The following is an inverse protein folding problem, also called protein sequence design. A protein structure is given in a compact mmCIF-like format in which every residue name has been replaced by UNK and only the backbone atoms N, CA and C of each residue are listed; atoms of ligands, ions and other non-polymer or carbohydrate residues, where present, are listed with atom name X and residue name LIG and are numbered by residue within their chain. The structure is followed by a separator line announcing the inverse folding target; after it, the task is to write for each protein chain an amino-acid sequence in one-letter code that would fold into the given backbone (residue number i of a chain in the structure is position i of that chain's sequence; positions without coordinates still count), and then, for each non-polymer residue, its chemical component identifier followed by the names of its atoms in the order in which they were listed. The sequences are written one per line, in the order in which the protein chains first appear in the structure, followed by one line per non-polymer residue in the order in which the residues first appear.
data_IF_383896566446
#
_entry.id   IF_383896566446
#
_cell.length_a   1.000
_cell.length_b   1.000
_cell.length_c   1.000
_cell.angle_alpha   90.00
_cell.angle_beta   90.00
_cell.angle_gamma   90.00
#
_symmetry.space_group_name_H-M   'P 1'
#
loop_
_entity.id
_entity.type
_entity.pdbx_description
1 polymer ?
#
# COMPACT_ATOMS: atom_id res chain seq x y z
N UNK A 1 -0.60 -12.63 -19.97
CA UNK A 1 -1.36 -13.09 -20.46
C UNK A 1 -2.52 -12.24 -20.81
N UNK A 2 -2.36 -11.85 -22.31
CA UNK A 2 -3.43 -11.05 -22.97
C UNK A 2 -4.97 -11.42 -22.39
N UNK A 3 -5.67 -10.79 -21.44
CA UNK A 3 -7.18 -10.88 -21.45
C UNK A 3 -8.18 -10.89 -22.46
N UNK A 4 -8.98 -11.58 -22.75
CA UNK A 4 -9.89 -11.91 -23.94
C UNK A 4 -10.74 -10.73 -23.60
N UNK A 5 -11.74 -10.04 -24.92
CA UNK A 5 -12.16 -8.94 -25.17
C UNK A 5 -13.40 -9.25 -23.96
N UNK A 6 -13.67 -9.93 -23.57
CA UNK A 6 -15.01 -10.75 -22.04
C UNK A 6 -14.86 -10.83 -21.26
N UNK A 7 -14.80 -10.59 -19.96
CA UNK A 7 -14.43 -11.36 -19.27
C UNK A 7 -15.13 -12.73 -19.03
N UNK A 8 -15.09 -13.47 -18.57
CA UNK A 8 -15.64 -15.05 -18.35
C UNK A 8 -15.71 -15.76 -17.14
N UNK A 9 -16.75 -15.73 -16.32
CA UNK A 9 -16.99 -16.28 -14.56
C UNK A 9 -16.32 -17.79 -14.98
N UNK A 10 -15.55 -18.17 -13.72
CA UNK A 10 -15.20 -19.43 -13.97
C UNK A 10 -15.15 -19.73 -12.35
N UNK A 11 -15.68 -21.10 -12.17
CA UNK A 11 -15.83 -21.59 -10.64
C UNK A 11 -14.74 -22.90 -10.85
N UNK A 12 -13.23 -22.69 -10.27
CA UNK A 12 -12.35 -23.46 -9.79
C UNK A 12 -12.60 -25.04 -9.30
N UNK A 13 -12.35 -25.83 -9.79
CA UNK A 13 -12.43 -27.09 -8.34
C UNK A 13 -10.94 -27.39 -7.44
N UNK A 14 -11.60 -27.29 -6.20
CA UNK A 14 -10.52 -27.54 -5.13
C UNK A 14 -9.46 -28.52 -5.76
N UNK A 15 -7.79 -27.68 -5.40
CA UNK A 15 -6.86 -28.39 -5.94
C UNK A 15 -6.24 -29.69 -4.90
N UNK A 16 -6.18 -30.78 -4.67
CA UNK A 16 -5.92 -31.11 -3.55
C UNK A 16 -4.00 -31.52 -4.09
N UNK A 17 -3.20 -31.23 -3.15
CA UNK A 17 -1.28 -31.30 -3.07
C UNK A 17 -0.84 -32.25 -3.74
N UNK A 18 -1.65 -33.49 -4.03
CA UNK A 18 -1.27 -34.69 -4.81
C UNK A 18 -0.93 -34.50 -6.56
N UNK A 19 -2.10 -33.77 -7.07
CA UNK A 19 -1.83 -33.83 -8.64
C UNK A 19 -2.20 -32.38 -9.30
N UNK A 20 -1.17 -31.77 -8.81
CA UNK A 20 -1.13 -30.34 -9.86
C UNK A 20 -1.28 -30.08 -11.05
N UNK A 21 -1.04 -30.87 -11.73
CA UNK A 21 -1.63 -30.88 -13.31
C UNK A 21 -2.78 -31.56 -13.97
N UNK A 22 -3.89 -31.30 -13.04
CA UNK A 22 -5.74 -31.63 -13.85
C UNK A 22 -6.55 -30.79 -12.44
N UNK A 23 -6.81 -29.34 -13.32
CA UNK A 23 -8.00 -29.04 -13.04
C UNK A 23 -9.13 -28.94 -13.29
N UNK A 24 -10.20 -29.25 -12.24
CA UNK A 24 -11.96 -28.72 -13.25
C UNK A 24 -11.75 -27.62 -12.82
N UNK A 25 -12.62 -27.35 -14.16
CA UNK A 25 -13.22 -25.93 -14.13
C UNK A 25 -14.91 -25.52 -14.73
N UNK A 26 -15.90 -25.18 -14.25
CA UNK A 26 -16.92 -24.81 -15.39
C UNK A 26 -17.44 -23.49 -15.64
N UNK A 27 -17.96 -23.11 -16.05
CA UNK A 27 -18.64 -21.94 -16.31
C UNK A 27 -19.85 -21.48 -15.07
N UNK A 28 -19.67 -20.21 -14.48
CA UNK A 28 -20.33 -20.09 -13.56
C UNK A 28 -21.91 -20.34 -14.02
N UNK A 29 -22.43 -19.72 -15.09
CA UNK A 29 -23.73 -20.24 -15.56
C UNK A 29 -24.07 -21.74 -16.18
N UNK A 30 -23.35 -22.52 -15.75
CA UNK A 30 -23.58 -24.12 -16.52
C UNK A 30 -23.00 -24.85 -14.83
N UNK A 31 -24.16 -26.00 -15.28
CA UNK A 31 -23.83 -27.10 -13.95
C UNK A 31 -22.95 -28.45 -14.61
N UNK A 32 -22.05 -28.41 -15.48
CA UNK A 32 -20.98 -29.20 -16.38
C UNK A 32 -19.48 -28.55 -15.77
N UNK A 33 -19.03 -29.75 -15.05
CA UNK A 33 -17.33 -29.40 -15.34
C UNK A 33 -17.02 -30.03 -15.87
N UNK A 34 -15.54 -29.73 -16.53
CA UNK A 34 -14.42 -30.04 -17.72
C UNK A 34 -13.13 -29.91 -16.77
N UNK A 35 -12.69 -31.15 -17.31
CA UNK A 35 -11.00 -31.48 -16.86
C UNK A 35 -10.14 -30.65 -17.63
N UNK A 36 -9.32 -29.51 -17.51
CA UNK A 36 -8.49 -28.58 -18.40
C UNK A 36 -7.28 -29.67 -18.36
N UNK A 37 -6.56 -29.53 -19.61
CA UNK A 37 -5.25 -29.96 -19.93
C UNK A 37 -4.15 -28.74 -19.57
N UNK A 38 -4.17 -28.92 -18.22
CA UNK A 38 -3.12 -27.23 -17.23
C UNK A 38 -3.45 -27.55 -16.09
N UNK A 39 -2.74 -26.49 -14.99
CA UNK A 39 -3.16 -26.34 -13.82
C UNK A 39 -3.58 -24.95 -13.73
N UNK A 40 -4.76 -24.91 -13.44
CA UNK A 40 -5.51 -23.34 -13.03
C UNK A 40 -5.29 -23.33 -11.33
N UNK A 41 -4.26 -22.26 -10.80
CA UNK A 41 -4.30 -22.38 -8.89
C UNK A 41 -4.43 -20.80 -8.92
N UNK A 42 -5.61 -20.35 -8.86
CA UNK A 42 -5.68 -18.69 -8.67
C UNK A 42 -5.37 -18.47 -7.14
N UNK A 43 -4.97 -17.11 -6.85
CA UNK A 43 -4.72 -16.83 -5.93
C UNK A 43 -6.00 -16.98 -4.83
N UNK A 44 -6.04 -17.45 -3.75
CA UNK A 44 -7.05 -17.36 -2.56
C UNK A 44 -6.84 -16.56 -1.40
N UNK A 45 -5.84 -15.50 -1.73
CA UNK A 45 -5.52 -14.28 -0.91
C UNK A 45 -5.63 -13.05 -2.27
N UNK A 46 -6.52 -12.37 -1.66
CA UNK A 46 -6.89 -10.57 -2.86
C UNK A 46 -5.35 -10.22 -2.65
N UNK A 47 -4.41 -10.52 -1.84
CA UNK A 47 -3.25 -9.34 -2.01
C UNK A 47 -2.49 -10.00 -3.14
N UNK A 48 -2.38 -11.01 -3.45
CA UNK A 48 -2.06 -12.01 -4.63
C UNK A 48 -2.33 -11.42 -5.97
N UNK A 49 -3.63 -10.94 -5.51
CA UNK A 49 -4.52 -10.00 -6.66
C UNK A 49 -3.84 -8.36 -7.19
N UNK A 50 -3.83 -7.68 -5.74
CA UNK A 50 -3.25 -6.59 -5.73
C UNK A 50 -1.73 -6.19 -6.19
N UNK A 51 -1.93 -5.54 -7.05
CA UNK A 51 -0.75 -4.76 -7.43
C UNK A 51 -0.03 -3.95 -6.88
N UNK A 52 0.86 -4.36 -6.18
CA UNK A 52 2.53 -3.92 -5.07
C UNK A 52 3.60 -3.39 -5.58
N UNK A 53 3.86 -2.39 -5.35
CA UNK A 53 3.61 -1.56 -4.49
C UNK A 53 2.26 -0.54 -5.22
N UNK A 54 1.76 0.02 -3.86
CA UNK A 54 0.99 1.37 -4.50
C UNK A 54 1.16 2.73 -5.09
N UNK A 55 2.48 3.10 -4.37
CA UNK A 55 3.12 3.89 -4.21
C UNK A 55 4.58 3.71 -4.06
N UNK A 56 5.36 4.18 -4.85
CA UNK A 56 6.83 4.09 -4.72
C UNK A 56 7.43 5.03 -4.73
N UNK A 57 7.60 5.90 -3.94
CA UNK A 57 8.17 7.09 -4.04
C UNK A 57 9.93 7.43 -2.58
N UNK A 58 10.63 6.83 -3.38
CA UNK A 58 11.76 7.20 -3.23
C UNK A 58 12.17 8.42 -1.83
N UNK A 59 13.17 8.22 -0.89
CA UNK A 59 13.09 8.94 -0.17
C UNK A 59 13.96 10.29 -0.36
N UNK A 60 14.72 9.81 -1.31
CA UNK A 60 15.42 11.02 -2.21
C UNK A 60 14.93 11.93 -2.82
N UNK A 61 13.65 11.47 -2.81
CA UNK A 61 12.56 12.53 -3.95
C UNK A 61 11.72 13.44 -2.38
N UNK A 62 11.74 12.80 -1.34
CA UNK A 62 10.70 13.31 -0.27
C UNK A 62 11.84 14.51 0.24
N UNK A 63 11.26 15.99 0.45
CA UNK A 63 11.84 17.22 0.80
C UNK A 63 11.24 17.30 2.14
N UNK A 64 10.22 16.92 3.00
CA UNK A 64 9.09 17.49 4.01
C UNK A 64 8.26 16.60 4.10
N UNK A 65 8.25 16.07 5.43
CA UNK A 65 6.96 15.32 6.08
C UNK A 65 6.33 15.99 7.34
N UNK A 66 5.20 16.64 6.86
CA UNK A 66 4.54 16.75 8.31
C UNK A 66 3.07 16.08 8.41
N UNK A 67 3.27 15.53 9.95
CA UNK A 67 2.51 14.74 10.55
C UNK A 67 1.46 15.53 11.62
N UNK A 68 0.41 15.83 11.61
CA UNK A 68 -0.45 16.34 12.62
C UNK A 68 -0.97 15.32 13.47
N UNK A 69 -1.23 15.16 14.62
CA UNK A 69 -2.05 14.60 15.43
C UNK A 69 -3.45 15.46 15.70
N UNK A 70 -4.61 14.58 16.56
CA UNK A 70 -5.70 15.64 16.45
C UNK A 70 -6.17 16.68 17.44
N UNK A 71 -5.05 15.87 18.56
CA UNK A 71 -4.60 17.20 19.49
C UNK A 71 -4.04 18.13 19.52
N UNK A 72 -3.66 18.40 17.63
CA UNK A 72 -2.90 19.71 17.52
C UNK A 72 -1.52 19.50 17.67
N UNK A 73 -0.88 18.53 18.18
CA UNK A 73 0.69 18.02 17.76
C UNK A 73 1.13 17.90 16.43
N UNK A 74 2.05 18.95 16.12
CA UNK A 74 2.66 18.63 14.54
C UNK A 74 4.26 18.43 15.12
N UNK A 75 4.30 17.60 14.32
CA UNK A 75 6.07 16.89 14.08
C UNK A 75 6.22 17.65 12.13
N UNK A 76 7.40 17.97 12.00
CA UNK A 76 7.65 18.34 10.26
C UNK A 76 9.38 17.76 10.78
N UNK A 77 9.56 16.80 9.88
CA UNK A 77 10.84 16.32 9.16
C UNK A 77 11.20 16.30 7.69
N UNK A 78 12.83 17.14 7.50
CA UNK A 78 12.57 18.20 6.52
C UNK A 78 14.19 17.67 5.74
N UNK A 79 14.76 17.55 4.34
CA UNK A 79 15.93 17.78 3.45
C UNK A 79 15.87 19.11 3.57
N UNK A 80 17.44 19.51 3.79
CA UNK A 80 17.40 21.13 2.88
C UNK A 80 17.75 20.72 1.47
N UNK A 81 18.76 19.71 1.50
CA UNK A 81 18.81 19.42 -0.23
C UNK A 81 18.77 17.90 -0.71
N UNK A 82 18.62 17.86 -1.67
CA UNK A 82 18.08 16.12 -2.51
C UNK A 82 19.94 15.54 -2.02
N UNK A 83 20.91 16.22 -1.71
CA UNK A 83 22.43 15.33 -1.18
C UNK A 83 22.07 15.15 0.21
N UNK A 84 20.89 15.88 0.83
CA UNK A 84 21.09 15.08 1.98
C UNK A 84 20.97 13.60 2.68
N UNK A 85 21.81 13.37 3.40
CA UNK A 85 21.42 11.84 3.58
C UNK A 85 20.03 11.50 4.73
N UNK A 86 20.36 12.43 5.49
CA UNK A 86 19.44 12.54 6.89
C UNK A 86 18.37 13.46 6.77
N UNK A 87 17.13 12.78 7.41
CA UNK A 87 16.24 14.00 7.44
C UNK A 87 16.27 14.66 8.82
N UNK A 88 16.66 16.17 9.36
CA UNK A 88 15.79 16.47 10.25
C UNK A 88 14.57 17.05 11.33
N UNK A 89 14.68 17.51 12.06
CA UNK A 89 13.40 17.61 12.41
C UNK A 89 13.15 19.26 12.92
N UNK A 90 12.18 19.70 12.28
CA UNK A 90 11.60 21.10 12.89
C UNK A 90 11.10 21.10 13.84
N UNK A 91 11.56 22.16 14.67
CA UNK A 91 10.92 22.35 15.95
C UNK A 91 10.39 21.00 17.03
N UNK A 92 11.23 20.46 17.60
CA UNK A 92 10.95 19.70 18.18
C UNK A 92 10.21 20.59 19.75
N UNK A 93 9.15 19.93 20.28
CA UNK A 93 8.33 20.07 21.44
C UNK A 93 9.51 20.37 22.49
N UNK A 94 9.11 21.61 23.04
CA UNK A 94 10.28 22.28 24.29
C UNK A 94 10.25 20.89 25.45
N UNK A 95 12.25 20.78 24.72
CA UNK A 95 12.44 19.90 26.06
C UNK A 95 12.74 18.58 24.93
N UNK A 96 12.65 17.77 24.24
CA UNK A 96 12.39 16.87 23.16
C UNK A 96 13.78 17.33 22.37
N UNK A 97 14.83 16.33 22.16
CA UNK A 97 15.82 15.73 21.71
C UNK A 97 15.69 14.68 20.62
N UNK A 98 15.98 14.76 19.57
CA UNK A 98 16.13 13.83 18.72
C UNK A 98 17.58 12.70 19.82
N UNK A 99 17.06 11.48 19.76
CA UNK A 99 18.20 10.73 20.14
C UNK A 99 19.29 10.35 19.44
N UNK A 100 19.20 10.53 18.34
CA UNK A 100 20.42 9.93 17.28
C UNK A 100 19.71 10.56 15.50
N UNK A 101 20.56 11.12 14.41
CA UNK A 101 20.16 11.77 13.57
C UNK A 101 19.34 10.60 12.39
N UNK A 102 19.51 9.58 12.66
CA UNK A 102 18.72 9.04 12.05
C UNK A 102 17.17 8.68 12.13
N UNK A 103 16.89 9.08 13.00
CA UNK A 103 15.44 8.60 13.96
C UNK A 103 14.67 9.00 13.22
N UNK A 104 14.38 10.36 12.21
CA UNK A 104 13.49 10.82 11.77
C UNK A 104 13.89 10.18 10.15
N UNK A 105 14.49 9.06 9.47
CA UNK A 105 14.45 8.75 8.63
C UNK A 105 13.48 7.48 8.07
N UNK A 106 12.89 6.95 8.70
CA UNK A 106 11.83 6.11 8.72
C UNK A 106 11.03 6.74 8.41
N UNK A 107 10.09 8.03 8.93
CA UNK A 107 9.31 8.82 8.66
C UNK A 107 9.32 9.03 6.74
N UNK A 108 10.51 9.67 6.56
CA UNK A 108 10.79 10.30 4.97
C UNK A 108 10.67 8.74 4.12
N UNK A 109 11.19 7.13 4.69
CA UNK A 109 11.02 6.63 4.16
C UNK A 109 9.65 5.73 3.66
N UNK A 110 8.81 6.09 4.48
CA UNK A 110 7.51 5.68 4.32
C UNK A 110 6.97 5.19 2.99
N UNK A 111 7.02 6.22 2.01
CA UNK A 111 6.21 5.80 0.99
C UNK A 111 7.21 5.11 -0.11
N UNK A 112 8.42 4.83 0.21
CA UNK A 112 8.60 4.01 -0.47
C UNK A 112 8.88 2.29 -1.10
N UNK A 113 8.12 1.77 -0.19
CA UNK A 113 7.24 0.69 -0.13
C UNK A 113 5.98 0.70 0.57
N UNK A 114 5.07 1.32 0.03
CA UNK A 114 3.90 1.62 0.62
C UNK A 114 3.08 0.33 -0.28
N UNK A 115 2.51 -0.35 1.13
CA UNK A 115 1.61 -1.53 0.76
C UNK A 115 0.36 -1.78 0.87
N UNK A 116 -0.85 -2.23 0.22
CA UNK A 116 -2.36 -2.86 0.35
C UNK A 116 -2.05 -4.02 1.61
N UNK A 117 -2.62 -4.05 2.86
CA UNK A 117 -2.84 -5.19 4.09
C UNK A 117 -3.96 -5.19 4.08
N UNK A 118 -5.25 -4.47 3.97
CA UNK A 118 -6.24 -4.64 3.98
C UNK A 118 -7.47 -3.57 2.89
N UNK A 119 -8.21 -3.93 2.32
CA UNK A 119 -8.94 -3.40 1.42
C UNK A 119 -10.83 -3.48 1.41
N UNK A 120 -10.95 -2.08 2.04
CA UNK A 120 -12.32 -2.00 2.35
C UNK A 120 -13.35 -1.09 0.93
N UNK A 121 -14.56 -0.92 1.09
CA UNK A 121 -15.24 -0.16 0.11
C UNK A 121 -15.51 0.91 0.64
N UNK A 122 -15.43 2.04 -0.31
CA UNK A 122 -16.12 3.07 0.29
C UNK A 122 -17.16 3.36 1.68
N UNK A 123 -18.31 2.46 1.05
CA UNK A 123 -19.36 2.47 2.01
C UNK A 123 -19.06 1.94 3.27
N UNK A 124 -17.99 0.57 3.89
CA UNK A 124 -17.33 0.69 4.91
C UNK A 124 -16.40 1.71 5.81
N UNK A 125 -15.71 2.45 5.04
CA UNK A 125 -15.40 3.50 5.50
C UNK A 125 -16.44 4.29 5.99
N UNK A 126 -16.07 5.14 7.17
CA UNK A 126 -16.75 6.11 7.56
C UNK A 126 -15.80 7.38 8.29
N UNK A 127 -15.31 8.16 6.98
CA UNK A 127 -14.86 9.09 7.38
C UNK A 127 -14.87 10.06 8.81
N UNK A 128 -16.31 10.15 9.45
CA UNK A 128 -16.61 11.15 10.65
C UNK A 128 -16.27 10.15 11.44
N UNK A 129 -16.44 9.24 11.67
CA UNK A 129 -15.63 8.21 13.23
C UNK A 129 -14.43 7.81 13.33
N UNK A 130 -13.66 8.94 13.06
CA UNK A 130 -12.07 8.90 12.98
C UNK A 130 -11.66 9.91 13.41
N UNK A 131 -10.72 10.74 14.23
CA UNK A 131 -9.86 11.62 13.88
C UNK A 131 -8.73 10.85 13.70
N UNK A 132 -8.42 11.32 12.31
CA UNK A 132 -7.30 10.55 11.60
C UNK A 132 -6.16 11.87 12.19
N UNK A 133 -4.59 10.57 12.14
CA UNK A 133 -3.75 11.62 12.36
C UNK A 133 -3.44 11.30 10.20
N UNK A 134 -3.21 13.23 10.16
CA UNK A 134 -2.67 13.34 8.72
C UNK A 134 -1.49 13.56 8.04
N UNK A 135 -1.03 13.06 7.87
CA UNK A 135 0.35 12.92 7.22
C UNK A 135 1.14 13.77 5.59
N UNK A 136 1.07 14.75 5.45
CA UNK A 136 1.93 15.37 3.97
C UNK A 136 3.02 15.31 4.10
N UNK A 137 3.25 14.60 2.57
CA UNK A 137 4.39 14.46 2.17
C UNK A 137 4.80 15.72 0.48
N UNK A 138 5.59 15.97 0.99
CA UNK A 138 6.08 17.23 -0.22
C UNK A 138 7.31 16.61 -0.52
N UNK A 139 7.38 16.56 -1.88
CA UNK A 139 8.76 15.94 -2.88
C UNK A 139 8.99 17.41 -3.36
N UNK A 140 10.88 16.90 -3.91
CA UNK A 140 11.20 18.17 -4.77
C UNK A 140 10.92 18.45 -5.62
N UNK A 141 10.32 17.63 -6.61
CA UNK A 141 9.46 18.00 -7.79
C UNK A 141 8.02 18.78 -7.68
N UNK A 142 7.81 19.19 -6.27
CA UNK A 142 6.68 19.97 -6.16
C UNK A 142 5.29 19.20 -6.01
N UNK A 143 4.95 17.39 -5.61
CA UNK A 143 3.75 17.04 -5.20
C UNK A 143 3.86 16.29 -4.42
N UNK A 144 2.41 17.18 -3.41
CA UNK A 144 2.23 16.35 -2.64
C UNK A 144 0.98 15.24 -2.28
N UNK A 145 1.41 14.69 -1.41
CA UNK A 145 1.14 13.21 -1.05
C UNK A 145 0.47 13.36 0.45
N UNK A 146 -0.81 13.15 0.35
CA UNK A 146 -1.41 12.78 1.77
C UNK A 146 -2.26 11.87 2.04
N UNK A 147 -1.75 11.51 3.11
CA UNK A 147 -1.80 10.04 4.13
C UNK A 147 -2.73 10.59 5.33
N UNK A 148 -4.00 9.62 5.25
CA UNK A 148 -5.22 10.11 6.57
C UNK A 148 -5.06 8.26 6.99
N UNK A 149 -4.99 8.22 8.59
CA UNK A 149 -4.65 7.07 9.33
C UNK A 149 -5.07 7.24 10.82
#
# INVERSE_FOLDING_TARGET
LEGGSEPISLIVGNLNSSNQQQTYVRKADQAQSLLISGSLAPADDVQRWARQPIVAIPAEQVQKVVIKHPDGEQLTVYKSGRSDTNFKLFNLLEGRELSHDTVANPIGNALSNLRLEDVRTVEQLNPADAEPVITEYYTFDGRKITLQG
#
